data_IF_051007934085
#
_entry.id   IF_051007934085
#
_cell.length_a   1.000
_cell.length_b   1.000
_cell.length_c   1.000
_cell.angle_alpha   90.00
_cell.angle_beta   90.00
_cell.angle_gamma   90.00
#
_symmetry.space_group_name_H-M   'P 1'
#
loop_
_entity.id
_entity.type
_entity.pdbx_description
1 polymer ?
#
# COMPACT_ATOMS: atom_id res chain seq x y z
N UNK A 1 -23.59 -3.37 -11.69
CA UNK A 1 -22.15 -2.53 -11.72
C UNK A 1 -21.54 -3.73 -12.09
N UNK A 2 -20.02 -3.83 -12.60
CA UNK A 2 -19.02 -4.72 -13.39
C UNK A 2 -18.53 -4.84 -12.23
N UNK A 3 -18.22 -6.44 -12.32
CA UNK A 3 -17.31 -6.94 -11.50
C UNK A 3 -16.36 -7.24 -11.73
N UNK A 4 -15.39 -8.06 -11.45
CA UNK A 4 -13.77 -8.68 -11.23
C UNK A 4 -13.73 -9.36 -13.03
N UNK A 5 -15.03 -9.99 -13.19
CA UNK A 5 -14.62 -11.06 -13.93
C UNK A 5 -15.25 -10.15 -15.74
N UNK A 6 -15.72 -8.85 -15.16
CA UNK A 6 -16.09 -8.04 -16.51
C UNK A 6 -14.67 -7.34 -17.03
N UNK A 7 -13.22 -7.87 -16.66
CA UNK A 7 -12.40 -6.95 -16.73
C UNK A 7 -11.82 -7.88 -18.06
N UNK A 8 -11.09 -7.44 -19.51
CA UNK A 8 -10.52 -7.70 -20.13
C UNK A 8 -8.93 -8.19 -19.19
N UNK A 9 -8.60 -9.18 -20.31
CA UNK A 9 -7.44 -9.61 -20.11
C UNK A 9 -5.96 -9.83 -20.70
N UNK A 10 -4.75 -9.88 -20.08
CA UNK A 10 -4.38 -9.72 -18.81
C UNK A 10 -4.90 -7.68 -18.18
N UNK A 11 -5.66 -8.15 -16.57
CA UNK A 11 -5.20 -7.19 -16.16
C UNK A 11 -4.70 -7.50 -14.36
N UNK A 12 -3.96 -6.34 -14.29
CA UNK A 12 -3.68 -6.66 -12.47
C UNK A 12 -4.81 -5.49 -11.43
N UNK A 13 -4.87 -6.59 -10.79
CA UNK A 13 -5.48 -6.26 -9.48
C UNK A 13 -4.58 -6.14 -8.26
N UNK A 14 -5.37 -5.17 -7.45
CA UNK A 14 -4.97 -5.16 -5.79
C UNK A 14 -6.16 -5.07 -5.36
N UNK A 15 -6.11 -5.82 -4.43
CA UNK A 15 -6.89 -5.95 -3.41
C UNK A 15 -6.57 -4.40 -2.14
N UNK A 16 -7.02 -3.67 -2.18
CA UNK A 16 -7.35 -2.58 -1.32
C UNK A 16 -7.08 -2.62 0.01
N UNK A 17 -8.24 -3.28 0.91
CA UNK A 17 -8.57 -3.70 1.97
C UNK A 17 -7.12 -4.22 2.32
N UNK A 18 -6.54 -5.47 1.93
CA UNK A 18 -5.31 -6.01 2.36
C UNK A 18 -4.08 -5.32 1.86
N UNK A 19 -4.17 -4.07 1.08
CA UNK A 19 -3.09 -3.27 1.16
C UNK A 19 -2.59 -1.95 1.99
N UNK A 20 -4.19 -1.67 2.65
CA UNK A 20 -4.05 -0.91 3.45
C UNK A 20 -3.86 -1.67 4.89
N UNK A 21 -4.35 -2.38 5.09
CA UNK A 21 -3.74 -3.67 6.40
C UNK A 21 -2.24 -4.17 6.36
N UNK A 22 -2.15 -3.83 4.95
CA UNK A 22 -0.52 -4.30 5.15
C UNK A 22 0.47 -2.98 5.30
N UNK A 23 -0.17 -2.00 4.86
CA UNK A 23 0.37 -0.65 5.55
C UNK A 23 0.67 -0.11 6.73
N UNK A 24 -0.35 -0.14 7.21
CA UNK A 24 -1.10 -0.21 8.49
C UNK A 24 -0.13 -1.29 9.35
N UNK A 25 0.21 -2.12 9.15
CA UNK A 25 1.02 -3.03 10.11
C UNK A 25 2.40 -3.07 10.23
N UNK A 26 3.05 -2.41 8.79
CA UNK A 26 4.36 -2.42 8.62
C UNK A 26 4.49 -1.19 9.37
N UNK A 27 3.53 0.21 9.13
CA UNK A 27 3.54 1.18 9.98
C UNK A 27 3.88 0.87 11.70
N UNK A 28 2.96 -0.07 12.09
CA UNK A 28 2.95 -0.17 13.90
C UNK A 28 4.26 -0.41 13.67
N UNK A 29 4.31 -1.70 13.49
CA UNK A 29 5.91 -2.42 13.61
C UNK A 29 6.64 -1.44 14.08
N UNK A 30 7.41 -0.11 12.66
CA UNK A 30 7.84 0.45 12.78
C UNK A 30 7.95 1.38 14.36
N UNK A 31 6.62 1.97 14.02
CA UNK A 31 6.38 3.01 15.69
C UNK A 31 6.45 2.21 16.80
N UNK A 32 6.21 1.12 16.82
CA UNK A 32 6.41 0.14 18.07
C UNK A 32 7.75 -0.06 18.36
N UNK A 33 8.66 0.07 17.37
CA UNK A 33 10.38 0.09 17.56
C UNK A 33 11.02 1.11 17.81
N UNK A 34 9.97 2.38 17.99
CA UNK A 34 11.02 3.67 17.53
C UNK A 34 11.59 4.00 16.43
N UNK A 35 11.31 3.53 15.24
CA UNK A 35 12.21 3.98 14.12
C UNK A 35 10.90 4.95 12.82
N UNK A 36 11.73 4.92 12.27
CA UNK A 36 10.83 5.82 11.02
C UNK A 36 11.21 5.06 10.11
N UNK A 37 9.77 4.83 9.10
CA UNK A 37 9.71 3.83 8.19
C UNK A 37 10.06 4.96 6.90
N UNK A 38 10.70 4.50 5.85
CA UNK A 38 10.97 4.76 4.63
C UNK A 38 10.62 3.82 4.04
N UNK A 39 9.31 3.39 3.44
CA UNK A 39 8.90 2.82 2.02
C UNK A 39 9.73 2.71 1.12
N UNK A 40 10.40 1.74 0.10
CA UNK A 40 10.83 1.76 -0.89
C UNK A 40 9.62 1.29 -1.84
N UNK A 41 9.94 2.51 -3.10
CA UNK A 41 8.42 2.30 -3.79
C UNK A 41 8.53 1.43 -5.39
N UNK A 42 9.70 0.53 -5.44
CA UNK A 42 9.52 0.17 -6.67
C UNK A 42 8.58 -1.21 -6.96
N UNK A 43 7.68 -1.66 -5.84
CA UNK A 43 7.33 -2.60 -6.43
C UNK A 43 5.89 -2.06 -6.78
N UNK A 44 5.50 -1.19 -6.44
CA UNK A 44 3.98 -0.48 -7.12
C UNK A 44 4.61 0.23 -8.10
N UNK A 45 5.94 1.22 -7.78
CA UNK A 45 5.77 2.19 -8.54
C UNK A 45 4.72 3.62 -8.68
N UNK A 46 3.41 3.41 -8.00
CA UNK A 46 2.44 4.21 -8.10
C UNK A 46 2.55 5.25 -6.81
N UNK A 47 2.15 6.07 -6.76
CA UNK A 47 2.14 7.56 -6.16
C UNK A 47 0.80 7.49 -5.21
N UNK A 48 -0.03 6.75 -5.97
CA UNK A 48 -1.69 6.63 -4.86
C UNK A 48 -0.60 5.61 -3.49
N UNK A 49 -0.27 4.86 -3.49
CA UNK A 49 0.60 3.72 -2.61
C UNK A 49 1.25 4.91 -1.72
N UNK A 50 2.10 5.17 -2.40
CA UNK A 50 3.03 6.26 -1.34
C UNK A 50 2.24 6.74 -1.07
N UNK A 51 1.21 8.19 -1.26
CA UNK A 51 0.69 9.29 -0.35
C UNK A 51 -0.11 8.00 0.99
N UNK A 52 -0.94 7.14 0.69
CA UNK A 52 -1.01 5.94 1.31
C UNK A 52 -0.10 5.64 2.80
N UNK A 53 1.21 5.51 2.32
CA UNK A 53 2.70 5.23 3.43
C UNK A 53 2.40 6.77 3.92
N UNK A 54 2.67 7.28 3.39
CA UNK A 54 2.97 8.63 3.67
C UNK A 54 1.98 9.22 5.13
N UNK A 55 0.80 8.47 4.69
CA UNK A 55 -0.79 9.29 5.54
C UNK A 55 -0.48 8.52 6.79
N UNK A 56 -0.01 7.25 6.78
CA UNK A 56 -0.13 6.10 7.86
C UNK A 56 0.94 6.99 9.19
N UNK A 57 1.96 7.48 8.15
CA UNK A 57 3.03 7.52 9.33
C UNK A 57 4.41 7.51 8.86
N UNK A 58 4.39 7.15 7.34
CA UNK A 58 5.97 6.54 6.47
C UNK A 58 6.32 8.42 6.64
N UNK A 59 8.00 8.20 6.74
CA UNK A 59 8.76 9.17 5.99
C UNK A 59 9.38 9.17 5.28
N UNK A 60 9.05 10.11 3.75
CA UNK A 60 9.72 10.11 3.00
C UNK A 60 9.17 9.41 1.79
#
# INVERSE_FOLDING_TARGET
MPTIHDLDTPSILIDVARAEANIARAQAHADKNGLKLRPHIKTHKLPYWAKKQVAAGAVG
#
